data_IF_166635030270
#
_entry.id   IF_166635030270
#
_cell.length_a   1.000
_cell.length_b   1.000
_cell.length_c   1.000
_cell.angle_alpha   90.00
_cell.angle_beta   90.00
_cell.angle_gamma   90.00
#
_symmetry.space_group_name_H-M   'P 1'
#
loop_
_entity.id
_entity.type
_entity.pdbx_description
1 polymer ?
#
# COMPACT_ATOMS: atom_id res chain seq x y z
N UNK A 1 -2.78 15.24 -14.87
CA UNK A 1 -1.89 14.74 -14.19
C UNK A 1 -1.37 14.77 -12.87
N UNK A 2 -1.25 15.73 -12.43
CA UNK A 2 -1.20 16.54 -11.13
C UNK A 2 -2.48 16.31 -9.76
N UNK A 3 -3.82 16.87 -10.35
CA UNK A 3 -4.51 17.09 -9.51
C UNK A 3 -5.11 14.94 -8.92
N UNK A 4 -4.99 13.96 -9.71
CA UNK A 4 -5.36 12.68 -9.24
C UNK A 4 -4.33 12.58 -8.77
N UNK A 5 -2.91 12.72 -8.95
CA UNK A 5 -2.17 12.42 -7.68
C UNK A 5 -1.87 13.13 -6.23
N UNK A 6 -2.23 14.43 -6.67
CA UNK A 6 -2.53 15.47 -5.12
C UNK A 6 -3.61 14.72 -4.67
N UNK A 7 -4.96 14.07 -4.99
CA UNK A 7 -6.19 13.89 -4.59
C UNK A 7 -6.16 12.29 -3.65
N UNK A 8 -4.79 11.26 -4.83
CA UNK A 8 -4.33 9.97 -3.83
C UNK A 8 -3.03 10.65 -2.90
N UNK A 9 -2.49 11.64 -2.92
CA UNK A 9 -1.20 11.48 -2.13
C UNK A 9 -2.27 12.49 -0.73
N UNK A 10 -2.96 13.27 -0.73
CA UNK A 10 -3.98 13.66 0.47
C UNK A 10 -5.03 12.96 1.01
N UNK A 11 -5.34 11.58 0.20
CA UNK A 11 -6.46 10.86 0.69
C UNK A 11 -5.92 9.52 1.39
N UNK A 12 -4.53 9.40 0.91
CA UNK A 12 -3.36 8.22 1.07
C UNK A 12 -2.72 8.74 3.09
N UNK A 13 -2.29 9.66 2.81
CA UNK A 13 -1.21 10.48 3.84
C UNK A 13 -2.29 10.77 4.68
N UNK A 14 -2.99 11.87 4.47
CA UNK A 14 -4.20 12.86 5.31
C UNK A 14 -5.86 12.01 6.14
N UNK A 15 -6.34 11.72 5.28
CA UNK A 15 -7.04 10.33 5.18
C UNK A 15 -7.10 9.74 5.86
N UNK A 16 -6.03 8.68 5.52
CA UNK A 16 -5.56 7.60 7.05
C UNK A 16 -5.33 7.91 7.86
N UNK A 17 -4.64 8.71 8.31
CA UNK A 17 -4.30 8.94 9.47
C UNK A 17 -4.91 9.76 10.48
N UNK A 18 -5.93 10.89 9.97
CA UNK A 18 -6.73 10.83 10.60
C UNK A 18 -8.26 10.76 11.17
N UNK A 19 -8.40 9.66 9.96
CA UNK A 19 -9.98 8.46 10.27
C UNK A 19 -9.29 7.01 11.25
N UNK A 20 -8.12 7.34 11.03
CA UNK A 20 -7.21 6.17 12.43
C UNK A 20 -7.59 6.77 13.72
N UNK A 21 -7.37 8.51 14.07
CA UNK A 21 -7.45 8.86 15.63
C UNK A 21 -8.95 9.35 15.82
N UNK A 22 -9.51 9.05 14.57
CA UNK A 22 -10.98 10.42 14.84
C UNK A 22 -12.12 9.13 15.21
N UNK A 23 -12.64 9.09 16.69
CA UNK A 23 -13.69 8.10 16.91
C UNK A 23 -15.11 8.75 16.65
N UNK A 24 -15.06 9.45 15.90
CA UNK A 24 -16.62 10.48 15.49
C UNK A 24 -16.79 10.22 14.47
N UNK A 25 -16.26 9.57 13.57
CA UNK A 25 -16.44 8.54 12.49
C UNK A 25 -16.99 7.65 12.90
N UNK A 26 -18.40 7.12 11.70
CA UNK A 26 -18.83 6.07 11.67
C UNK A 26 -18.21 4.72 11.46
N UNK A 27 -18.17 3.29 12.15
CA UNK A 27 -17.34 2.18 12.18
C UNK A 27 -17.17 1.82 10.31
N UNK A 28 -18.58 1.94 9.78
CA UNK A 28 -18.71 1.20 8.67
C UNK A 28 -17.76 2.65 7.66
N UNK A 29 -17.31 3.92 7.70
CA UNK A 29 -16.87 4.76 6.50
C UNK A 29 -15.01 4.26 7.17
N UNK A 30 -14.83 4.28 8.70
CA UNK A 30 -13.78 3.83 8.85
C UNK A 30 -13.14 2.74 8.42
N UNK A 31 -13.96 1.24 8.21
CA UNK A 31 -13.42 0.62 7.64
C UNK A 31 -13.49 0.22 5.91
N UNK A 32 -14.23 0.80 5.69
CA UNK A 32 -14.40 0.74 4.22
C UNK A 32 -12.88 1.70 3.28
N UNK A 33 -12.72 2.45 3.74
CA UNK A 33 -11.40 3.80 3.36
C UNK A 33 -10.60 2.58 4.19
N UNK A 34 -10.22 1.85 5.05
CA UNK A 34 -8.99 1.17 5.72
C UNK A 34 -8.53 -0.06 4.76
N UNK A 35 -9.86 -0.79 4.34
CA UNK A 35 -10.09 -1.53 3.03
C UNK A 35 -9.54 -0.82 1.93
N UNK A 36 -9.78 0.31 1.40
CA UNK A 36 -9.76 1.30 -0.07
C UNK A 36 -8.40 1.40 0.02
N UNK A 37 -7.12 1.47 1.21
CA UNK A 37 -6.17 2.03 1.36
C UNK A 37 -4.92 0.85 1.20
N UNK A 38 -5.62 -0.38 1.97
CA UNK A 38 -5.09 -1.71 1.72
C UNK A 38 -4.66 -1.85 0.58
N UNK A 39 -5.97 -2.48 0.02
CA UNK A 39 -6.26 -2.85 -1.69
C UNK A 39 -5.43 -1.68 -2.50
N UNK A 40 -5.47 -0.50 -2.44
CA UNK A 40 -4.45 0.54 -2.85
C UNK A 40 -2.96 0.10 -2.92
N UNK A 41 -2.68 -0.08 -1.64
CA UNK A 41 -1.44 -0.31 -1.73
C UNK A 41 -0.97 -1.62 -2.34
N UNK A 42 -1.98 -2.79 -2.13
CA UNK A 42 -1.27 -3.94 -2.62
C UNK A 42 -1.19 -4.02 -4.23
N UNK A 43 -2.53 -3.12 -4.70
CA UNK A 43 -2.41 -2.94 -6.35
C UNK A 43 -1.01 -2.33 -6.40
N UNK A 44 -0.51 -1.25 -5.74
CA UNK A 44 0.69 -0.70 -5.86
C UNK A 44 1.72 -1.65 -6.01
N UNK A 45 1.96 -2.49 -5.28
CA UNK A 45 3.19 -3.23 -4.62
C UNK A 45 2.89 -4.23 -5.98
N UNK A 46 1.83 -5.05 -6.37
CA UNK A 46 2.00 -6.12 -7.12
C UNK A 46 1.96 -5.26 -8.70
N UNK A 47 1.77 -4.49 -8.71
CA UNK A 47 1.79 -3.76 -9.84
C UNK A 47 3.71 -3.29 -10.15
N UNK A 48 4.48 -3.00 -8.96
CA UNK A 48 5.90 -3.00 -9.22
C UNK A 48 6.69 -4.29 -9.48
N UNK A 49 5.88 -5.50 -9.00
CA UNK A 49 6.35 -6.50 -9.40
C UNK A 49 6.37 -7.13 -10.78
N UNK A 50 5.01 -6.86 -11.08
CA UNK A 50 4.62 -6.99 -12.50
C UNK A 50 5.16 -6.31 -13.59
N UNK A 51 5.68 -4.95 -13.43
CA UNK A 51 6.87 -4.58 -13.75
C UNK A 51 8.55 -4.41 -13.80
N UNK A 52 8.27 -5.27 -12.60
CA UNK A 52 9.67 -5.87 -12.47
C UNK A 52 10.16 -6.96 -13.22
N UNK A 53 9.18 -7.77 -13.55
CA UNK A 53 9.03 -9.29 -14.23
C UNK A 53 9.01 -8.79 -15.76
N UNK A 54 8.40 -7.70 -16.23
CA UNK A 54 8.12 -7.16 -17.74
C UNK A 54 9.36 -6.41 -18.02
N UNK A 55 10.47 -5.61 -17.06
CA UNK A 55 11.81 -5.07 -17.29
C UNK A 55 12.62 -6.59 -17.44
N UNK A 56 12.55 -7.44 -16.56
CA UNK A 56 13.37 -8.98 -16.72
C UNK A 56 13.82 -9.47 -17.85
N UNK A 57 12.76 -9.01 -18.85
CA UNK A 57 12.80 -9.94 -20.24
C UNK A 57 13.71 -9.01 -21.10
N UNK A 58 14.00 -7.91 -20.74
CA UNK A 58 15.05 -6.75 -21.63
C UNK A 58 16.00 -6.71 -20.68
N UNK A 59 16.25 -6.78 -19.59
CA UNK A 59 17.19 -6.48 -18.80
C UNK A 59 17.17 -7.38 -17.35
N UNK A 60 17.96 -8.49 -17.23
CA UNK A 60 17.47 -9.40 -16.03
C UNK A 60 18.16 -8.77 -14.95
N UNK A 61 19.49 -7.82 -14.92
CA UNK A 61 19.62 -7.34 -13.31
C UNK A 61 18.55 -6.57 -13.03
N UNK A 62 18.18 -5.45 -13.89
CA UNK A 62 17.41 -4.55 -13.73
C UNK A 62 15.97 -5.07 -12.91
N UNK A 63 15.22 -5.84 -13.82
CA UNK A 63 13.88 -6.46 -13.24
C UNK A 63 13.86 -7.10 -12.45
N UNK A 64 14.93 -7.93 -11.76
CA UNK A 64 15.34 -9.01 -10.64
C UNK A 64 15.69 -7.71 -9.62
N UNK A 65 16.07 -6.87 -9.65
CA UNK A 65 16.42 -5.77 -8.60
C UNK A 65 15.00 -4.75 -8.13
N UNK A 66 14.58 -4.72 -9.38
CA UNK A 66 12.75 -3.91 -8.93
C UNK A 66 12.04 -5.02 -8.70
N UNK A 67 12.09 -6.18 -9.03
CA UNK A 67 11.09 -7.36 -8.19
C UNK A 67 11.24 -7.46 -6.91
N UNK A 68 12.82 -7.57 -7.06
CA UNK A 68 13.02 -7.83 -5.16
C UNK A 68 12.72 -6.81 -4.55
N UNK A 69 12.60 -5.60 -4.85
CA UNK A 69 12.13 -4.58 -3.65
C UNK A 69 10.51 -4.40 -3.94
N UNK A 70 10.00 -4.95 -4.96
CA UNK A 70 8.23 -5.08 -4.45
C UNK A 70 8.38 -5.92 -3.60
N UNK A 71 8.85 -6.88 -3.94
CA UNK A 71 8.55 -8.55 -2.56
C UNK A 71 9.17 -8.23 -1.31
N UNK A 72 10.11 -7.13 -1.26
CA UNK A 72 10.41 -6.90 -0.10
C UNK A 72 9.35 -6.27 1.07
N UNK A 73 8.61 -5.31 -0.06
CA UNK A 73 7.95 -4.50 0.17
C UNK A 73 6.72 -5.36 0.83
N UNK A 74 6.34 -6.26 0.25
CA UNK A 74 4.89 -6.55 0.41
C UNK A 74 5.31 -7.47 1.57
N UNK A 75 6.66 -8.55 1.67
CA UNK A 75 6.86 -8.86 3.17
C UNK A 75 6.30 -7.94 4.51
N UNK A 76 7.18 -6.51 4.39
CA UNK A 76 7.11 -5.54 5.14
C UNK A 76 5.79 -5.32 5.49
N UNK A 77 5.26 -5.06 4.70
CA UNK A 77 3.62 -4.73 4.98
C UNK A 77 2.71 -5.76 5.37
N UNK A 78 3.03 -7.26 4.91
CA UNK A 78 2.30 -8.31 6.12
C UNK A 78 2.84 -8.57 7.45
N UNK A 79 3.99 -8.43 7.52
CA UNK A 79 4.59 -8.09 8.77
C UNK A 79 3.99 -7.15 9.53
N UNK A 80 3.85 -6.04 9.20
CA UNK A 80 3.34 -4.81 10.02
C UNK A 80 2.04 -5.20 10.42
N UNK A 81 1.40 -5.47 9.38
CA UNK A 81 -0.26 -5.77 9.80
C UNK A 81 0.01 -6.98 10.91
N UNK A 82 0.36 -7.63 10.94
CA UNK A 82 0.39 -8.94 11.69
C UNK A 82 1.17 -8.23 13.36
N UNK A 83 1.87 -7.30 13.22
CA UNK A 83 2.54 -6.77 14.38
C UNK A 83 1.37 -5.88 15.27
N UNK A 84 0.75 -5.54 14.44
CA UNK A 84 -0.52 -4.71 14.91
C UNK A 84 -1.82 -5.44 15.50
N UNK A 85 -2.09 -6.62 14.48
CA UNK A 85 -3.04 -7.79 15.23
C UNK A 85 -2.42 -7.97 16.54
N UNK A 86 -0.99 -8.07 16.77
CA UNK A 86 -0.76 -9.34 18.07
C UNK A 86 -0.98 -7.87 18.85
N UNK A 87 -0.91 -6.38 18.74
CA UNK A 87 -0.56 -5.57 19.98
C UNK A 87 -2.12 -5.32 20.70
N UNK A 88 -3.24 -5.69 19.55
CA UNK A 88 -4.62 -5.34 19.96
C UNK A 88 -5.46 -6.35 20.60
N UNK A 89 -4.87 -7.60 20.95
CA UNK A 89 -4.79 -8.63 22.01
C UNK A 89 -4.43 -8.38 23.49
#
# INVERSE_FOLDING_TARGET
MDFILELLSELIFEGAVEISKNRKVPKYIRYSLIILIILLCFIVIMGLIALGIFIASKNLIEGIMLSSIGVLLLILSVFKFKNIHKKAK
#
